data_IF_083744862581
#
_entry.id   IF_083744862581
#
_cell.length_a   1.000
_cell.length_b   1.000
_cell.length_c   1.000
_cell.angle_alpha   90.00
_cell.angle_beta   90.00
_cell.angle_gamma   90.00
#
_symmetry.space_group_name_H-M   'P 1'
#
loop_
_entity.id
_entity.type
_entity.pdbx_description
1 polymer ?
#
# COMPACT_ATOMS: atom_id res chain seq x y z
N UNK A 1 0.19 17.01 -9.59
CA UNK A 1 1.08 15.10 -9.78
C UNK A 1 0.50 14.66 -11.06
N UNK A 2 1.33 14.11 -11.90
CA UNK A 2 0.78 14.15 -13.20
C UNK A 2 0.45 12.45 -13.45
N UNK A 3 -0.29 12.25 -14.42
CA UNK A 3 -0.92 10.76 -14.38
C UNK A 3 -0.29 10.10 -14.34
N UNK A 4 1.02 9.59 -14.60
CA UNK A 4 2.14 8.80 -14.56
C UNK A 4 1.98 8.68 -12.71
N UNK A 5 2.82 9.73 -12.28
CA UNK A 5 2.84 9.47 -10.71
C UNK A 5 1.39 8.86 -10.04
N UNK A 6 0.53 9.21 -10.48
CA UNK A 6 -0.87 9.11 -9.98
C UNK A 6 -1.02 7.74 -10.06
N UNK A 7 -0.74 7.74 -11.11
CA UNK A 7 -1.17 5.51 -11.40
C UNK A 7 -0.24 5.22 -10.81
N UNK A 8 0.86 5.52 -10.65
CA UNK A 8 1.73 4.62 -10.15
C UNK A 8 1.80 4.47 -8.35
N UNK A 9 0.46 5.27 -7.69
CA UNK A 9 0.31 5.86 -6.60
C UNK A 9 -1.18 4.59 -6.34
N UNK A 10 -1.84 4.51 -7.58
CA UNK A 10 -3.00 3.98 -7.26
C UNK A 10 -2.72 1.95 -7.58
N UNK A 11 -1.49 2.34 -8.60
CA UNK A 11 -1.04 0.59 -8.12
C UNK A 11 -0.36 0.09 -6.84
N UNK A 12 0.32 0.90 -6.28
CA UNK A 12 0.72 0.82 -4.78
C UNK A 12 -0.29 0.45 -3.98
N UNK A 13 -1.33 1.72 -4.18
CA UNK A 13 -2.63 1.44 -2.80
C UNK A 13 -2.89 0.34 -3.31
N UNK A 14 -3.49 -0.48 -4.63
CA UNK A 14 -4.01 -1.56 -4.95
C UNK A 14 -3.17 -2.75 -4.60
N UNK A 15 -2.11 -2.70 -4.42
CA UNK A 15 -1.50 -3.99 -4.24
C UNK A 15 -1.33 -4.39 -2.82
N UNK A 16 -1.44 -2.87 -1.73
CA UNK A 16 -1.51 -3.03 -0.70
C UNK A 16 -2.61 -3.39 0.17
N UNK A 17 -4.03 -2.92 -0.95
CA UNK A 17 -5.40 -3.28 -0.44
C UNK A 17 -5.32 -4.57 -1.11
N UNK A 18 -4.91 -5.09 -1.58
CA UNK A 18 -5.41 -6.84 -2.12
C UNK A 18 -4.54 -7.61 -0.63
N UNK A 19 -3.37 -7.22 -0.31
CA UNK A 19 -2.44 -7.89 1.08
C UNK A 19 -3.53 -7.94 2.00
N UNK A 20 -4.25 -6.70 2.40
CA UNK A 20 -4.88 -6.18 3.78
C UNK A 20 -6.04 -7.04 3.43
N UNK A 21 -6.72 -7.44 2.64
CA UNK A 21 -7.92 -8.01 2.31
C UNK A 21 -7.48 -9.83 2.91
N UNK A 22 -6.32 -9.69 1.62
CA UNK A 22 -5.87 -11.39 2.21
C UNK A 22 -5.97 -11.93 3.36
N UNK A 23 -5.65 -11.26 3.87
CA UNK A 23 -5.24 -11.10 5.81
C UNK A 23 -6.53 -11.02 6.51
N UNK A 24 -7.96 -10.51 6.33
CA UNK A 24 -8.88 -10.68 6.40
C UNK A 24 -9.01 -9.36 7.72
N UNK A 25 -8.16 -8.30 7.63
CA UNK A 25 -7.77 -6.68 8.12
C UNK A 25 -8.99 -5.86 7.45
N UNK A 26 -9.30 -4.87 8.32
CA UNK A 26 -10.30 -4.24 7.95
C UNK A 26 -9.51 -3.09 7.90
N UNK A 27 -9.29 -2.01 7.45
CA UNK A 27 -8.68 -0.69 7.04
C UNK A 27 -8.32 0.01 8.38
N UNK A 28 -9.04 -0.41 9.43
CA UNK A 28 -9.02 0.39 10.75
C UNK A 28 -8.24 -0.80 11.30
N UNK A 29 -8.51 -2.13 11.86
CA UNK A 29 -7.31 -3.28 12.36
C UNK A 29 -6.10 -2.84 11.21
N UNK A 30 -5.85 -2.80 10.28
CA UNK A 30 -4.42 -2.75 9.48
C UNK A 30 -3.54 -1.76 9.90
N UNK A 31 -4.43 -0.45 10.16
CA UNK A 31 -4.37 0.50 10.75
C UNK A 31 -3.14 0.35 11.86
N UNK A 32 -4.09 -0.38 13.03
CA UNK A 32 -3.57 -0.22 14.27
C UNK A 32 -2.47 -1.40 14.64
N UNK A 33 -1.81 -1.66 13.13
CA UNK A 33 -1.08 -2.91 13.21
C UNK A 33 0.22 -1.75 12.52
N UNK A 34 -0.05 -1.31 11.74
CA UNK A 34 1.07 -0.18 11.22
C UNK A 34 1.40 0.76 12.13
N UNK A 35 0.70 0.99 13.42
CA UNK A 35 0.41 2.56 13.96
C UNK A 35 0.16 3.61 13.20
N UNK A 36 -0.44 3.51 11.98
CA UNK A 36 -1.36 4.38 11.21
C UNK A 36 -2.66 4.96 11.24
N UNK A 37 -3.02 5.81 11.28
CA UNK A 37 -4.53 5.93 11.29
C UNK A 37 -5.44 5.37 10.10
N UNK A 38 -6.70 5.13 9.91
CA UNK A 38 -7.07 3.95 9.46
C UNK A 38 -7.74 4.90 7.63
N UNK A 39 -7.67 6.01 8.29
CA UNK A 39 -8.14 7.14 7.41
C UNK A 39 -6.46 7.16 6.14
N UNK A 40 -5.73 7.44 6.74
CA UNK A 40 -4.54 7.76 6.14
C UNK A 40 -4.07 6.27 5.19
N UNK A 41 -4.66 4.93 5.83
CA UNK A 41 -4.50 3.64 5.29
C UNK A 41 -5.45 3.93 3.81
N UNK A 42 -6.82 4.03 3.93
CA UNK A 42 -7.85 4.45 2.74
C UNK A 42 -7.09 5.27 1.88
N UNK A 43 -6.43 6.54 2.68
CA UNK A 43 -6.08 7.37 1.42
C UNK A 43 -4.88 6.90 0.43
N UNK A 44 -3.99 6.08 1.27
CA UNK A 44 -3.27 5.07 0.48
C UNK A 44 -3.63 4.48 -0.45
N UNK A 45 -4.87 3.64 0.18
CA UNK A 45 -5.20 2.18 -1.08
C UNK A 45 -6.19 2.99 -2.36
N UNK A 46 -6.26 4.37 -1.84
CA UNK A 46 -7.13 5.09 -3.38
C UNK A 46 -5.80 6.05 -3.79
N UNK A 47 -4.49 5.35 -3.44
CA UNK A 47 -3.60 6.22 -4.55
C UNK A 47 -3.66 8.08 -4.53
N UNK A 48 -4.18 8.49 -2.83
CA UNK A 48 -3.88 9.61 -2.87
C UNK A 48 -3.13 10.36 -2.15
N UNK A 49 -2.39 9.77 -1.87
CA UNK A 49 -1.02 10.59 -0.96
C UNK A 49 0.33 9.41 -1.49
N UNK A 50 1.08 10.72 -1.44
CA UNK A 50 2.64 10.04 -1.92
C UNK A 50 3.12 9.78 -0.48
N UNK A 51 3.58 8.28 -0.42
CA UNK A 51 3.66 7.95 0.83
C UNK A 51 5.32 7.77 1.14
N UNK A 52 5.37 8.47 2.35
CA UNK A 52 6.55 8.22 3.14
C UNK A 52 7.38 7.15 3.43
N UNK A 53 8.63 7.17 3.03
CA UNK A 53 9.49 5.91 3.36
C UNK A 53 9.14 5.16 4.12
N UNK A 54 8.97 6.12 5.27
CA UNK A 54 8.75 5.35 7.00
C UNK A 54 7.64 4.57 6.90
N UNK A 55 6.21 5.12 6.63
CA UNK A 55 4.91 4.81 6.75
C UNK A 55 5.01 3.62 5.83
N UNK A 56 5.88 3.50 4.69
CA UNK A 56 5.85 2.31 3.72
C UNK A 56 6.23 1.62 4.16
N UNK A 57 7.38 1.68 5.02
CA UNK A 57 8.18 0.31 5.74
C UNK A 57 7.20 -0.12 6.58
N UNK A 58 6.55 0.82 7.67
CA UNK A 58 5.42 0.48 8.67
C UNK A 58 4.32 -0.67 7.76
N UNK A 59 3.94 -0.29 6.49
CA UNK A 59 2.94 -0.99 6.24
C UNK A 59 3.42 -2.33 5.34
N UNK A 60 4.62 -2.77 5.30
CA UNK A 60 5.02 -3.14 4.24
C UNK A 60 5.37 -4.71 5.56
N UNK A 61 6.15 -3.88 6.81
CA UNK A 61 6.28 -5.02 7.81
C UNK A 61 4.84 -5.54 8.75
N UNK A 62 4.03 -4.87 8.13
CA UNK A 62 2.36 -5.22 8.81
C UNK A 62 1.74 -6.55 7.69
N UNK A 63 2.46 -6.47 6.58
CA UNK A 63 2.11 -7.02 5.82
C UNK A 63 2.76 -8.46 5.33
N UNK A 64 4.42 -8.45 6.32
CA UNK A 64 4.89 -9.06 6.12
C UNK A 64 5.80 -9.35 4.75
N UNK A 65 6.01 -8.36 4.07
CA UNK A 65 6.22 -8.34 2.94
C UNK A 65 7.50 -6.97 2.95
N UNK A 66 8.04 -7.12 1.89
CA UNK A 66 9.53 -6.22 2.03
C UNK A 66 9.14 -4.74 1.28
N UNK A 67 9.46 -3.46 1.84
CA UNK A 67 9.17 -2.52 0.51
C UNK A 67 8.76 -2.51 -0.75
N UNK A 68 10.10 -3.50 -1.33
CA UNK A 68 10.00 -3.53 -2.96
C UNK A 68 9.31 -4.58 -3.41
N UNK A 69 8.79 -5.54 -2.37
CA UNK A 69 7.85 -6.24 -2.89
C UNK A 69 6.12 -5.16 -3.31
N UNK A 70 6.02 -4.06 -2.55
CA UNK A 70 5.21 -3.69 -2.81
C UNK A 70 5.55 -2.38 -4.10
N UNK A 71 6.48 -1.53 -3.94
CA UNK A 71 7.12 -1.32 -5.51
C UNK A 71 7.14 -1.78 -6.70
N UNK A 72 7.26 -3.24 -6.60
CA UNK A 72 7.54 -3.84 -8.35
C UNK A 72 6.35 -4.32 -8.67
N UNK A 73 6.20 -3.48 -9.81
CA UNK A 73 5.36 -3.72 -10.79
C UNK A 73 5.50 -5.26 -11.36
N UNK A 74 3.82 -5.59 -11.07
CA UNK A 74 3.61 -7.02 -11.79
C UNK A 74 3.28 -6.87 -13.04
N UNK A 75 4.26 -7.55 -13.63
CA UNK A 75 4.11 -7.62 -14.99
C UNK A 75 4.72 -8.35 -15.81
N UNK A 76 4.38 -8.46 -15.25
CA UNK A 76 5.02 -8.91 -15.29
C UNK A 76 5.12 -9.88 -15.34
N UNK A 77 4.56 -9.96 -15.95
CA UNK A 77 4.51 -10.65 -16.44
C UNK A 77 5.26 -10.95 -17.08
N UNK A 78 5.13 -11.10 -17.22
CA UNK A 78 5.03 -11.25 -17.33
C UNK A 78 5.76 -11.64 -18.17
N UNK A 79 5.66 -11.11 -18.30
CA UNK A 79 5.83 -11.07 -18.55
C UNK A 79 6.06 -11.71 -19.18
#
# INVERSE_FOLDING_TARGET
MNREDKRFLQQLGFRIRERRIAMNLTQAAFGEKCGLHRTFIGSVERGERNVALLSLRKIATALRVTPAELLTESEGKAG
#
